data_IF_674330721293
#
_entry.id   IF_674330721293
#
_cell.length_a   1.000
_cell.length_b   1.000
_cell.length_c   1.000
_cell.angle_alpha   90.00
_cell.angle_beta   90.00
_cell.angle_gamma   90.00
#
_symmetry.space_group_name_H-M   'P 1'
#
loop_
_entity.id
_entity.type
_entity.pdbx_description
1 polymer ?
#
# COMPACT_ATOMS: atom_id res chain seq x y z
N UNK A 1 35.68 -54.97 0.05
CA UNK A 1 35.74 -53.96 0.01
C UNK A 1 34.85 -52.57 -0.81
N UNK A 2 33.96 -52.46 -0.19
CA UNK A 2 32.95 -51.62 -0.86
C UNK A 2 33.34 -50.17 -0.34
N UNK A 3 33.42 -49.43 -1.24
CA UNK A 3 33.92 -48.01 -0.57
C UNK A 3 32.57 -46.84 -0.68
N UNK A 4 32.45 -46.62 0.28
CA UNK A 4 31.17 -45.38 0.30
C UNK A 4 31.70 -44.04 0.06
N UNK A 5 31.32 -43.46 -1.41
CA UNK A 5 31.60 -42.28 -1.63
C UNK A 5 30.16 -41.79 -1.31
N UNK A 6 30.33 -40.64 -0.03
CA UNK A 6 30.22 -39.48 0.60
C UNK A 6 29.21 -38.18 -0.73
N UNK A 7 27.91 -38.40 -0.43
CA UNK A 7 27.52 -36.96 -1.53
C UNK A 7 28.17 -35.23 -0.89
N UNK A 8 28.65 -34.66 -1.49
CA UNK A 8 28.97 -33.21 -1.24
C UNK A 8 27.84 -32.11 -1.40
N UNK A 9 27.42 -32.20 -0.39
CA UNK A 9 26.51 -30.74 -0.49
C UNK A 9 27.20 -29.72 -1.70
N UNK A 10 25.93 -29.14 -2.03
CA UNK A 10 25.86 -28.23 -3.48
C UNK A 10 26.15 -26.87 -2.68
N UNK A 11 27.01 -25.85 -3.43
CA UNK A 11 27.09 -24.84 -2.26
C UNK A 11 25.86 -23.80 -2.82
N UNK A 12 25.11 -23.67 -3.25
CA UNK A 12 24.28 -22.99 -3.59
C UNK A 12 22.92 -23.00 -2.30
N UNK A 13 22.93 -24.00 -1.34
CA UNK A 13 21.71 -23.78 -0.51
C UNK A 13 22.16 -22.84 0.78
N UNK A 14 23.37 -22.35 1.11
CA UNK A 14 23.68 -22.03 1.94
C UNK A 14 24.10 -20.49 2.25
N UNK A 15 23.94 -19.97 0.90
CA UNK A 15 23.81 -18.44 0.77
C UNK A 15 22.33 -17.63 0.94
N UNK A 16 21.42 -18.21 0.43
CA UNK A 16 20.13 -17.69 0.55
C UNK A 16 19.32 -17.96 2.06
N UNK A 17 19.93 -18.67 3.17
CA UNK A 17 19.50 -18.92 4.31
C UNK A 17 19.96 -17.73 5.32
N UNK A 18 21.00 -17.40 4.81
CA UNK A 18 21.83 -16.31 5.32
C UNK A 18 21.32 -14.58 5.20
N UNK A 19 20.91 -14.71 3.81
CA UNK A 19 20.29 -13.45 3.23
C UNK A 19 18.80 -13.01 4.00
N UNK A 20 18.60 -14.17 4.47
CA UNK A 20 17.36 -13.93 4.99
C UNK A 20 16.81 -13.65 6.47
N UNK A 21 18.11 -14.24 7.06
CA UNK A 21 18.24 -14.30 8.98
C UNK A 21 18.72 -12.78 9.24
N UNK A 22 19.23 -11.83 8.13
CA UNK A 22 19.78 -11.05 8.30
C UNK A 22 19.11 -9.74 8.10
N UNK A 23 17.66 -9.92 7.19
CA UNK A 23 16.54 -9.07 6.91
C UNK A 23 15.40 -8.99 8.52
N UNK A 24 15.38 -10.24 9.25
CA UNK A 24 14.64 -10.08 10.24
C UNK A 24 15.13 -9.28 11.45
N UNK A 25 16.72 -9.24 11.56
CA UNK A 25 17.53 -8.07 12.77
C UNK A 25 16.65 -7.05 12.43
N UNK A 26 16.91 -6.54 11.27
CA UNK A 26 16.33 -5.32 10.61
C UNK A 26 15.13 -4.80 10.87
N UNK A 27 13.98 -5.52 11.04
CA UNK A 27 12.94 -5.57 11.46
C UNK A 27 12.62 -5.02 12.60
N UNK A 28 13.15 -5.99 13.42
CA UNK A 28 12.99 -6.12 14.96
C UNK A 28 13.63 -5.00 15.78
N UNK A 29 14.39 -4.18 14.99
CA UNK A 29 15.18 -3.03 15.48
C UNK A 29 14.81 -1.87 14.86
N UNK A 30 13.08 -1.98 14.48
CA UNK A 30 12.42 -0.86 14.01
C UNK A 30 11.65 -0.18 15.93
N UNK A 31 12.24 0.83 16.06
CA UNK A 31 11.56 1.34 17.62
C UNK A 31 10.19 1.38 17.89
N UNK A 32 9.69 0.46 18.44
CA UNK A 32 8.31 0.92 18.33
C UNK A 32 8.09 2.30 18.99
N UNK A 33 7.63 2.80 18.53
CA UNK A 33 7.27 4.33 18.82
C UNK A 33 6.48 4.53 20.64
N UNK A 34 6.45 4.85 21.38
CA UNK A 34 6.12 5.12 22.65
C UNK A 34 4.51 5.93 22.20
N UNK A 35 3.31 4.76 22.46
CA UNK A 35 1.93 5.63 22.52
C UNK A 35 2.38 6.71 23.67
N UNK A 36 2.51 7.42 23.37
CA UNK A 36 1.93 8.95 24.18
C UNK A 36 1.03 9.28 24.73
N UNK A 37 0.50 9.41 25.86
CA UNK A 37 -0.94 9.20 26.58
C UNK A 37 -1.29 11.10 26.69
N UNK A 38 -2.54 10.88 27.11
CA UNK A 38 -3.25 12.50 26.79
C UNK A 38 -1.95 13.52 27.55
N UNK A 39 -2.76 14.71 26.97
CA UNK A 39 -2.33 15.82 27.47
C UNK A 39 -0.87 15.90 27.74
N UNK A 40 -0.01 15.85 26.61
CA UNK A 40 0.87 16.24 26.51
C UNK A 40 1.66 17.06 25.33
N UNK A 41 1.98 18.67 25.20
CA UNK A 41 2.31 19.33 24.50
C UNK A 41 3.54 18.06 23.86
N UNK A 42 2.98 18.32 22.71
CA UNK A 42 4.04 17.14 21.26
C UNK A 42 5.59 18.07 21.68
N UNK A 43 6.49 17.34 21.23
CA UNK A 43 7.48 17.64 21.39
C UNK A 43 8.65 18.82 20.18
N UNK A 44 7.77 18.14 19.50
CA UNK A 44 7.53 19.46 18.00
C UNK A 44 7.40 21.04 18.30
N UNK A 45 6.19 20.91 19.36
CA UNK A 45 5.15 22.39 19.92
C UNK A 45 6.15 23.14 20.78
N UNK A 46 7.27 22.10 22.27
CA UNK A 46 8.03 22.85 22.95
C UNK A 46 8.95 23.66 21.71
N UNK A 47 9.65 22.66 21.12
CA UNK A 47 10.75 22.99 19.95
C UNK A 47 10.63 24.16 18.68
N UNK A 48 9.42 24.38 18.77
CA UNK A 48 9.04 25.63 17.87
C UNK A 48 9.50 27.09 19.10
N UNK A 49 8.42 26.62 19.89
CA UNK A 49 8.34 27.83 21.34
C UNK A 49 9.56 28.52 21.69
N UNK A 50 10.45 27.31 21.52
CA UNK A 50 12.12 27.69 22.16
C UNK A 50 13.08 28.11 21.09
N UNK A 51 12.98 27.72 20.54
CA UNK A 51 13.66 28.52 18.78
C UNK A 51 12.72 29.66 18.64
N UNK A 52 11.77 30.26 18.70
CA UNK A 52 10.94 31.11 18.90
C UNK A 52 11.37 32.41 20.04
N UNK A 53 11.68 32.00 21.31
CA UNK A 53 12.05 32.89 22.50
C UNK A 53 13.45 32.77 22.53
N UNK A 54 14.66 32.23 21.91
CA UNK A 54 15.74 32.72 21.80
C UNK A 54 16.27 33.41 20.95
N UNK A 55 15.32 33.64 19.46
CA UNK A 55 15.21 34.33 18.86
C UNK A 55 15.01 35.66 19.18
N UNK A 56 14.11 36.01 20.15
CA UNK A 56 13.38 36.71 20.57
C UNK A 56 14.59 37.70 21.76
N UNK A 57 15.67 36.32 22.43
CA UNK A 57 16.06 37.01 23.30
C UNK A 57 17.34 38.27 22.40
N UNK A 58 17.51 38.44 20.91
CA UNK A 58 18.76 38.45 19.99
C UNK A 58 17.84 39.84 19.86
N UNK A 59 16.95 39.83 19.40
CA UNK A 59 15.60 40.70 18.52
C UNK A 59 14.49 40.99 19.09
N UNK A 60 14.01 42.26 19.54
CA UNK A 60 12.25 41.60 19.90
C UNK A 60 11.43 41.33 18.54
N UNK A 61 11.93 41.49 16.94
CA UNK A 61 11.54 41.04 16.15
C UNK A 61 11.89 39.27 15.34
N UNK A 62 10.93 38.22 15.66
CA UNK A 62 10.75 37.24 14.91
C UNK A 62 9.88 37.52 13.84
N UNK A 63 10.64 36.54 12.86
CA UNK A 63 10.19 36.43 11.30
C UNK A 63 10.28 35.14 10.98
N UNK A 64 9.42 34.18 10.63
CA UNK A 64 9.73 33.01 10.16
C UNK A 64 9.73 33.07 9.07
N UNK A 65 11.27 31.83 8.63
CA UNK A 65 11.73 31.85 6.60
C UNK A 65 10.59 31.65 5.91
N UNK A 66 9.22 31.32 5.97
CA UNK A 66 7.65 30.88 5.46
C UNK A 66 7.36 32.47 4.90
N UNK A 67 7.22 32.81 6.39
CA UNK A 67 6.62 34.55 5.84
C UNK A 67 7.69 35.71 5.44
N UNK A 68 8.89 35.35 5.59
CA UNK A 68 10.54 36.11 5.32
C UNK A 68 9.67 36.92 3.77
N UNK A 69 9.44 36.91 2.70
CA UNK A 69 9.31 36.99 1.61
C UNK A 69 8.03 38.29 1.49
N UNK A 70 6.99 37.88 2.32
CA UNK A 70 5.85 38.72 2.53
C UNK A 70 6.26 39.79 3.81
N UNK A 71 6.88 40.15 4.33
CA UNK A 71 7.83 41.05 5.28
C UNK A 71 9.26 41.20 4.64
N UNK A 72 8.81 42.26 3.94
CA UNK A 72 10.53 42.42 3.31
C UNK A 72 11.53 43.57 4.32
N UNK A 73 12.74 43.53 3.84
CA UNK A 73 13.35 44.19 4.76
C UNK A 73 12.81 45.60 5.19
N UNK A 74 12.31 46.55 4.35
CA UNK A 74 11.95 48.02 4.37
C UNK A 74 10.85 47.92 5.68
N UNK A 75 10.03 46.93 5.48
CA UNK A 75 8.60 46.88 6.00
C UNK A 75 9.18 46.35 7.88
N UNK A 76 10.32 45.55 7.98
CA UNK A 76 11.06 44.69 9.26
C UNK A 76 11.48 45.81 9.77
N UNK A 77 12.15 46.78 8.91
CA UNK A 77 13.17 48.18 9.92
C UNK A 77 11.67 49.23 10.44
N UNK A 78 10.49 49.69 9.81
CA UNK A 78 9.48 50.41 10.03
C UNK A 78 8.99 49.93 11.14
N UNK A 79 8.53 48.00 11.50
CA UNK A 79 8.05 47.88 12.40
C UNK A 79 8.93 47.99 13.34
N UNK A 80 9.86 47.33 13.41
CA UNK A 80 10.81 47.72 14.52
C UNK A 80 10.93 49.07 15.31
N UNK A 81 10.88 50.21 14.54
CA UNK A 81 10.93 51.54 15.13
C UNK A 81 9.73 52.10 15.75
N UNK A 82 8.35 51.69 15.17
CA UNK A 82 6.97 51.82 16.15
C UNK A 82 7.25 50.50 16.96
N UNK A 83 7.71 49.80 17.60
CA UNK A 83 7.93 48.57 18.25
C UNK A 83 8.30 49.58 19.83
N UNK A 84 9.67 50.28 19.07
CA UNK A 84 10.59 50.80 20.02
C UNK A 84 9.90 51.95 20.38
N UNK A 85 9.13 53.30 20.26
CA UNK A 85 8.09 54.38 19.99
C UNK A 85 7.30 53.52 21.40
N UNK A 86 6.41 52.27 21.03
CA UNK A 86 5.53 52.07 21.53
C UNK A 86 6.08 51.09 22.58
N UNK A 87 7.43 50.67 22.78
CA UNK A 87 7.75 50.28 24.30
C UNK A 87 8.29 51.60 25.42
N UNK A 88 8.79 52.59 24.61
CA UNK A 88 8.90 53.68 25.34
C UNK A 88 7.32 54.74 26.06
N UNK A 89 6.47 54.25 25.19
CA UNK A 89 5.14 55.31 25.86
C UNK A 89 4.44 54.12 26.78
N UNK A 90 4.59 52.38 26.70
CA UNK A 90 4.14 51.27 27.60
C UNK A 90 5.22 51.74 29.22
N UNK A 91 6.66 51.65 28.48
CA UNK A 91 7.45 51.43 29.73
C UNK A 91 7.54 50.20 29.79
N UNK A 92 7.30 49.48 28.70
CA UNK A 92 7.76 47.54 28.68
C UNK A 92 8.12 47.45 27.19
N UNK A 93 8.82 46.55 26.74
CA UNK A 93 9.17 46.04 25.83
C UNK A 93 7.97 45.28 24.72
N UNK A 94 8.44 45.58 23.84
CA UNK A 94 6.86 44.93 22.66
C UNK A 94 7.58 44.51 22.24
N UNK A 95 7.24 42.71 21.54
CA UNK A 95 7.69 41.48 21.11
C UNK A 95 6.75 41.22 19.60
N UNK A 96 7.21 41.23 18.70
CA UNK A 96 6.52 40.68 17.22
C UNK A 96 7.04 39.71 17.07
N UNK A 97 5.69 38.61 16.67
CA UNK A 97 6.19 37.18 16.28
C UNK A 97 5.14 37.31 14.67
N UNK A 98 6.07 36.83 13.43
CA UNK A 98 5.27 36.38 12.51
C UNK A 98 5.63 35.07 11.83
N UNK A 99 4.75 34.10 12.50
CA UNK A 99 4.65 32.74 11.71
C UNK A 99 3.59 32.22 11.39
N UNK A 100 3.58 31.34 10.39
CA UNK A 100 2.30 30.35 10.32
C UNK A 100 1.93 29.43 11.23
N UNK A 101 0.67 30.02 11.64
CA UNK A 101 -0.17 29.23 12.41
C UNK A 101 -1.21 28.45 11.85
N UNK A 102 -1.55 27.58 10.86
CA UNK A 102 -2.57 27.64 10.61
C UNK A 102 -3.28 26.30 11.47
N UNK A 103 -4.66 25.84 11.16
CA UNK A 103 -5.71 25.60 12.04
C UNK A 103 -5.28 23.80 12.39
N UNK A 104 -3.99 22.94 11.43
CA UNK A 104 -3.52 21.80 11.56
C UNK A 104 -1.93 22.13 12.65
N UNK A 105 -2.08 23.28 13.21
CA UNK A 105 -0.38 23.68 13.94
C UNK A 105 -0.82 22.87 15.21
N UNK A 106 -0.02 22.58 15.70
CA UNK A 106 0.03 22.43 17.67
C UNK A 106 -0.71 23.29 18.51
N UNK A 107 -1.37 24.83 18.34
CA UNK A 107 -2.18 25.24 18.70
C UNK A 107 -3.46 25.45 18.29
N UNK A 108 -4.16 24.42 16.69
CA UNK A 108 -4.80 24.98 15.86
C UNK A 108 -5.22 26.12 15.85
N UNK A 109 -4.42 27.24 15.35
CA UNK A 109 -4.61 28.34 14.83
C UNK A 109 -4.35 29.16 15.94
N UNK A 110 -4.68 28.87 17.15
CA UNK A 110 -5.32 29.48 18.23
C UNK A 110 -4.09 30.22 18.65
N UNK A 111 -3.09 31.68 18.17
CA UNK A 111 -2.07 32.61 18.42
C UNK A 111 -1.95 32.66 19.88
N UNK A 112 -3.34 32.85 20.77
CA UNK A 112 -3.31 33.27 21.97
C UNK A 112 -2.62 31.95 22.97
N UNK A 113 -2.34 30.68 22.57
CA UNK A 113 -2.04 29.97 23.14
C UNK A 113 0.08 29.67 22.41
N UNK A 114 -0.36 29.80 21.61
CA UNK A 114 1.21 30.05 20.91
C UNK A 114 2.10 31.31 21.48
N UNK A 115 1.26 31.87 22.24
CA UNK A 115 2.21 33.54 22.69
C UNK A 115 2.16 33.36 24.53
N UNK A 116 1.37 31.96 24.99
CA UNK A 116 1.51 31.48 25.78
C UNK A 116 2.97 30.73 26.10
N UNK A 117 2.98 29.83 25.02
CA UNK A 117 4.61 28.96 24.89
C UNK A 117 5.27 29.43 24.72
N UNK A 118 5.76 30.47 23.82
CA UNK A 118 6.74 31.45 23.81
C UNK A 118 6.59 32.72 25.52
N UNK A 119 5.52 32.36 26.18
CA UNK A 119 5.84 33.45 26.97
C UNK A 119 6.41 32.49 27.98
N UNK A 120 6.09 31.35 28.10
CA UNK A 120 6.54 30.00 29.12
C UNK A 120 8.11 29.92 28.92
N UNK A 121 8.55 29.55 28.24
CA UNK A 121 9.85 29.63 27.75
C UNK A 121 10.91 30.91 27.36
N UNK A 122 10.39 31.81 27.10
CA UNK A 122 10.84 33.47 27.56
C UNK A 122 11.13 33.84 28.33
N UNK A 123 9.94 34.09 29.24
CA UNK A 123 9.75 35.07 30.59
C UNK A 123 9.97 36.07 30.81
N UNK A 124 9.89 36.70 29.86
CA UNK A 124 10.08 38.19 29.70
C UNK A 124 8.36 38.90 30.00
N UNK A 125 8.36 39.79 30.82
CA UNK A 125 7.25 40.90 30.65
C UNK A 125 7.19 41.62 29.69
N UNK A 126 6.06 41.88 29.07
CA UNK A 126 6.08 42.53 27.91
C UNK A 126 4.49 42.89 26.90
N UNK A 127 4.47 43.46 25.66
CA UNK A 127 2.96 43.04 24.78
C UNK A 127 3.82 42.40 23.88
N UNK A 128 2.76 41.07 23.55
CA UNK A 128 3.84 40.49 22.55
C UNK A 128 2.41 40.39 21.09
N UNK A 129 2.60 40.43 20.27
CA UNK A 129 1.85 40.64 19.18
C UNK A 129 2.12 39.37 18.57
N UNK A 130 1.35 38.81 17.54
CA UNK A 130 1.62 37.33 16.18
C UNK A 130 1.08 38.26 15.10
N UNK A 131 1.39 37.97 14.24
CA UNK A 131 0.67 37.66 12.99
C UNK A 131 1.00 35.98 12.25
N UNK A 132 -0.01 35.38 11.65
CA UNK A 132 0.10 34.87 10.90
C UNK A 132 -0.11 34.46 9.48
N UNK A 133 -0.02 33.39 8.66
CA UNK A 133 0.04 33.57 7.43
C UNK A 133 -1.12 33.99 6.54
N UNK A 134 -2.33 34.12 6.84
CA UNK A 134 -3.50 34.87 6.57
C UNK A 134 -3.59 36.31 7.73
N UNK A 135 -3.02 37.39 8.14
CA UNK A 135 -2.62 38.37 8.30
C UNK A 135 -3.25 38.46 9.54
N UNK A 136 -3.75 37.63 10.17
CA UNK A 136 -4.75 37.79 11.57
C UNK A 136 -3.53 38.18 12.70
N UNK A 137 -4.10 39.85 13.31
CA UNK A 137 -3.37 40.00 14.16
C UNK A 137 -3.49 39.66 15.85
N UNK A 138 -2.80 39.03 16.57
CA UNK A 138 -3.12 38.86 18.02
C UNK A 138 -2.42 39.77 19.34
N UNK A 139 -2.96 39.97 19.78
CA UNK A 139 -1.88 40.22 20.99
C UNK A 139 -2.20 39.96 22.02
N UNK A 140 -1.05 39.41 23.39
CA UNK A 140 -1.29 39.30 24.40
C UNK A 140 -0.12 40.15 25.43
N UNK A 141 -0.97 40.29 26.53
CA UNK A 141 -0.08 40.89 27.83
C UNK A 141 1.03 40.41 28.55
N UNK A 142 2.04 40.73 29.21
CA UNK A 142 2.32 39.93 30.28
C UNK A 142 3.02 40.76 30.84
N UNK A 143 2.82 41.22 31.99
CA UNK A 143 2.97 42.03 32.86
C UNK A 143 3.58 43.63 32.57
N UNK A 144 2.48 43.74 31.79
CA UNK A 144 2.32 45.28 31.53
C UNK A 144 1.61 46.38 31.88
N UNK A 145 2.40 47.11 32.47
CA UNK A 145 1.92 48.63 33.12
C UNK A 145 0.68 48.93 33.01
N UNK A 146 -0.42 48.05 32.30
CA UNK A 146 -1.41 49.20 31.34
C UNK A 146 -2.68 48.27 32.00
N UNK A 147 -3.93 48.85 31.88
CA UNK A 147 -5.29 47.92 31.99
C UNK A 147 -5.86 47.51 30.69
N UNK A 148 -5.54 46.58 30.03
CA UNK A 148 -5.79 46.20 29.06
C UNK A 148 -7.07 45.30 29.08
N UNK A 149 -7.92 45.14 29.78
CA UNK A 149 -9.40 44.73 30.30
C UNK A 149 -9.65 43.48 29.00
N UNK A 150 -11.00 43.74 28.34
CA UNK A 150 -11.39 43.11 27.11
C UNK A 150 -10.52 44.14 25.84
N UNK A 151 -10.08 44.77 26.07
CA UNK A 151 -10.37 46.32 24.96
C UNK A 151 -9.45 45.43 23.72
N UNK A 152 -7.92 44.99 23.87
CA UNK A 152 -7.22 44.88 22.89
C UNK A 152 -7.98 43.50 21.84
N UNK A 153 -8.41 42.35 22.83
CA UNK A 153 -9.38 41.96 21.11
C UNK A 153 -10.17 42.36 21.11
N UNK A 154 -10.62 43.02 21.41
CA UNK A 154 -11.79 43.84 20.51
C UNK A 154 -11.27 44.92 19.55
N UNK A 155 -9.93 45.26 19.85
CA UNK A 155 -9.33 45.66 18.27
C UNK A 155 -9.18 44.81 17.03
N UNK A 156 -9.34 43.74 17.00
CA UNK A 156 -8.48 42.88 16.01
C UNK A 156 -9.77 42.36 15.42
N UNK A 157 -10.93 42.32 15.90
CA UNK A 157 -12.39 42.32 14.97
C UNK A 157 -12.97 43.34 13.87
N UNK A 158 -12.63 44.65 14.45
CA UNK A 158 -12.58 45.73 13.73
C UNK A 158 -11.30 46.20 12.29
N UNK A 159 -10.19 45.24 12.35
CA UNK A 159 -9.06 45.71 11.69
C UNK A 159 -8.89 44.28 11.12
N UNK A 160 -9.62 43.65 10.61
CA UNK A 160 -9.45 42.06 10.20
C UNK A 160 -8.79 42.36 8.55
N UNK A 161 -7.68 41.70 8.25
CA UNK A 161 -6.90 41.43 6.94
C UNK A 161 -7.65 41.31 5.37
N UNK A 162 -7.32 42.06 5.00
CA UNK A 162 -7.71 41.69 3.45
C UNK A 162 -7.16 40.43 3.06
N UNK A 163 -8.03 39.22 3.23
CA UNK A 163 -8.01 38.16 2.97
C UNK A 163 -6.94 37.71 1.41
N UNK A 164 -7.38 38.79 0.45
CA UNK A 164 -6.69 38.57 -0.60
C UNK A 164 -5.06 39.28 -0.46
N UNK A 165 -4.50 40.32 0.43
CA UNK A 165 -3.45 40.97 0.52
C UNK A 165 -3.40 40.84 1.69
N UNK A 166 -3.11 39.91 2.39
CA UNK A 166 -3.27 40.01 4.16
C UNK A 166 -2.00 40.96 4.65
N UNK A 167 -0.64 41.58 4.12
CA UNK A 167 0.50 41.43 4.52
C UNK A 167 0.34 43.20 4.11
N UNK A 168 -0.68 43.50 3.03
CA UNK A 168 -0.66 45.02 2.56
C UNK A 168 -0.56 46.21 3.13
N UNK A 169 -1.75 45.97 4.45
CA UNK A 169 -1.70 47.31 5.54
C UNK A 169 -1.22 47.10 6.92
N UNK A 170 -0.34 46.10 7.33
CA UNK A 170 -0.18 45.12 8.43
C UNK A 170 0.60 46.27 9.11
N UNK A 171 1.55 47.12 9.18
CA UNK A 171 1.89 48.35 9.85
C UNK A 171 0.85 49.20 9.65
N UNK A 172 -0.15 49.55 9.46
CA UNK A 172 -1.21 50.55 9.86
C UNK A 172 -1.98 50.13 10.91
N UNK A 173 -1.99 48.89 10.85
CA UNK A 173 -3.15 47.50 11.78
C UNK A 173 -1.95 47.65 13.16
N UNK A 174 -0.73 47.53 12.76
CA UNK A 174 0.08 47.15 14.34
C UNK A 174 0.31 48.82 14.90
N UNK A 175 0.34 49.51 14.44
CA UNK A 175 0.36 51.20 14.42
C UNK A 175 -0.94 51.04 15.39
N UNK A 176 -2.05 50.88 14.81
CA UNK A 176 -2.92 51.20 15.34
C UNK A 176 -3.26 50.50 16.44
N UNK A 177 -2.76 49.18 16.90
CA UNK A 177 -2.81 48.32 18.22
C UNK A 177 -2.20 48.85 19.07
N UNK A 178 -0.56 49.45 18.54
CA UNK A 178 0.46 49.99 19.70
C UNK A 178 -0.05 51.48 19.61
N UNK A 179 -0.85 52.26 19.09
CA UNK A 179 -1.27 53.17 19.73
C UNK A 179 -2.15 53.16 20.42
N UNK A 180 -3.39 52.38 20.12
CA UNK A 180 -4.53 51.99 21.45
C UNK A 180 -4.10 51.52 22.76
N UNK A 181 -2.71 50.41 22.25
CA UNK A 181 -2.39 50.31 23.84
C UNK A 181 -1.69 50.73 24.58
N UNK A 182 -1.02 51.70 24.12
CA UNK A 182 -0.20 52.97 25.05
C UNK A 182 -1.22 54.13 25.63
N UNK A 183 -2.19 54.13 24.69
CA UNK A 183 -3.20 54.83 25.41
C UNK A 183 -4.33 54.08 26.31
N UNK A 184 -4.11 53.32 27.03
CA UNK A 184 -4.93 52.64 27.81
C UNK A 184 -4.65 53.18 29.33
N UNK A 185 -5.66 53.31 30.04
CA UNK A 185 -5.06 53.77 31.11
C UNK A 185 -4.39 52.72 32.22
N UNK A 186 -3.30 53.75 33.10
CA UNK A 186 -2.49 53.05 33.93
C UNK A 186 -2.94 51.56 35.06
N UNK A 187 -2.46 50.46 34.73
CA UNK A 187 -3.19 49.52 35.32
C UNK A 187 -1.71 48.72 36.13
N UNK A 188 -2.12 47.85 36.92
CA UNK A 188 -0.75 47.43 37.64
C UNK A 188 -0.40 45.94 36.90
N UNK A 189 0.94 45.91 36.49
CA UNK A 189 1.56 44.31 35.98
C UNK A 189 0.68 43.28 36.58
N UNK A 190 0.36 42.28 35.34
CA UNK A 190 -0.52 41.86 36.15
C UNK A 190 -0.60 40.61 34.62
N UNK A 191 0.06 38.84 34.99
CA UNK A 191 -0.67 37.82 34.25
C UNK A 191 -1.99 37.93 33.51
N UNK A 192 -2.13 37.86 32.15
CA UNK A 192 -3.41 37.35 31.93
C UNK A 192 -4.22 36.14 32.55
N UNK A 193 -5.02 36.37 32.58
CA UNK A 193 -6.11 35.27 33.45
C UNK A 193 -5.97 33.52 32.93
N UNK A 194 -4.57 32.97 33.12
CA UNK A 194 -4.81 31.34 32.59
C UNK A 194 -4.42 31.00 31.05
N UNK A 195 -3.49 29.94 30.76
CA UNK A 195 -3.70 29.99 29.54
C UNK A 195 -4.92 29.34 29.37
N UNK A 196 -5.69 29.95 27.51
CA UNK A 196 -6.19 29.27 27.32
C UNK A 196 -6.51 27.74 27.33
N UNK A 197 -7.65 26.87 27.85
CA UNK A 197 -7.85 25.61 27.40
C UNK A 197 -6.96 24.85 26.61
N UNK A 198 -5.82 23.52 26.62
CA UNK A 198 -5.07 23.15 25.22
C UNK A 198 -6.09 22.64 24.91
N UNK A 199 -6.55 22.72 23.78
CA UNK A 199 -7.52 21.46 23.17
C UNK A 199 -6.67 20.75 23.02
N UNK A 200 -7.48 19.38 23.57
CA UNK A 200 -7.50 18.14 23.94
C UNK A 200 -6.53 17.38 22.34
N UNK A 201 -5.58 17.21 22.39
CA UNK A 201 -4.97 16.17 21.07
C UNK A 201 -6.11 15.26 20.87
N UNK A 202 -6.88 15.37 20.12
CA UNK A 202 -7.60 14.33 20.11
C UNK A 202 -6.84 13.23 19.11
N UNK A 203 -6.86 12.15 19.58
CA UNK A 203 -6.38 11.36 18.46
C UNK A 203 -7.19 11.20 17.01
N UNK A 204 -6.74 11.78 16.11
CA UNK A 204 -6.78 11.53 14.64
C UNK A 204 -6.22 12.73 14.00
N UNK A 205 -5.08 12.24 13.03
CA UNK A 205 -4.63 12.40 11.83
C UNK A 205 -2.91 12.41 12.19
N UNK A 206 -1.84 11.85 11.40
CA UNK A 206 -0.82 11.81 11.45
C UNK A 206 -0.30 13.12 10.61
N UNK A 207 0.35 14.10 11.43
CA UNK A 207 0.77 15.31 10.47
C UNK A 207 1.39 15.56 9.51
N UNK A 208 1.63 15.52 8.43
CA UNK A 208 2.67 15.70 7.51
C UNK A 208 3.64 16.77 7.62
N UNK A 209 4.88 16.07 7.34
CA UNK A 209 5.81 17.05 8.09
C UNK A 209 6.06 18.16 7.12
N UNK A 210 6.33 19.02 7.93
CA UNK A 210 6.82 20.68 7.79
C UNK A 210 8.16 21.07 6.56
N UNK A 211 7.93 22.15 6.27
CA UNK A 211 8.79 22.36 5.09
C UNK A 211 10.54 22.64 5.26
N UNK A 212 10.98 22.71 6.64
CA UNK A 212 12.13 22.93 6.98
C UNK A 212 12.67 21.39 7.34
N UNK A 213 11.78 20.30 7.16
CA UNK A 213 12.66 18.95 7.26
C UNK A 213 12.48 17.85 6.05
N UNK A 214 12.24 18.96 4.63
CA UNK A 214 11.74 18.45 3.53
C UNK A 214 13.08 18.22 2.59
N UNK A 215 14.47 18.99 3.43
CA UNK A 215 15.38 18.97 2.07
C UNK A 215 15.92 17.39 2.68
N UNK A 216 16.77 17.21 3.57
CA UNK A 216 16.86 15.65 4.00
C UNK A 216 15.44 14.56 3.74
N UNK A 217 14.66 14.90 3.80
CA UNK A 217 13.79 13.84 3.25
C UNK A 217 13.72 13.41 2.05
N UNK A 218 13.52 14.64 1.18
CA UNK A 218 13.57 14.58 -0.29
C UNK A 218 14.99 14.15 -0.82
N UNK A 219 16.15 14.38 -0.11
CA UNK A 219 17.44 13.42 -0.71
C UNK A 219 17.33 11.65 -0.27
N UNK A 220 16.93 12.00 0.92
CA UNK A 220 16.03 10.50 1.12
C UNK A 220 15.35 9.91 0.28
N UNK A 221 14.65 10.38 -0.03
CA UNK A 221 13.14 10.02 -1.31
C UNK A 221 13.73 9.89 -2.63
N UNK A 222 15.16 10.80 -2.99
CA UNK A 222 15.57 10.70 -4.16
C UNK A 222 16.68 9.26 -4.01
N UNK A 223 17.05 9.68 -3.23
CA UNK A 223 17.79 7.99 -3.50
C UNK A 223 17.55 6.58 -2.49
N UNK A 224 16.74 6.56 -1.50
CA UNK A 224 15.83 5.70 -1.00
C UNK A 224 14.72 5.38 -1.97
N UNK A 225 14.01 6.58 -2.04
CA UNK A 225 13.30 5.93 -2.81
C UNK A 225 13.16 5.16 -4.38
N UNK A 226 14.26 5.88 -5.29
CA UNK A 226 14.29 4.03 -6.02
C UNK A 226 14.53 2.76 -5.76
N UNK A 227 15.70 2.82 -4.58
CA UNK A 227 16.29 1.89 -3.94
C UNK A 227 14.32 1.30 -3.13
N UNK A 228 14.06 1.59 -2.57
CA UNK A 228 12.55 1.07 -1.88
C UNK A 228 12.01 0.68 -3.46
N UNK A 229 11.67 0.86 -4.40
CA UNK A 229 10.87 0.79 -5.59
C UNK A 229 11.88 -0.60 -5.87
N UNK A 230 12.87 -0.36 -6.23
CA UNK A 230 13.73 -1.64 -6.62
C UNK A 230 13.86 -2.67 -5.74
N UNK A 231 13.67 -2.66 -4.30
CA UNK A 231 13.03 -3.65 -3.66
C UNK A 231 11.60 -3.84 -3.60
N UNK A 232 11.22 -3.20 -3.43
CA UNK A 232 9.37 -3.30 -3.56
C UNK A 232 9.26 -4.40 -4.67
N UNK A 233 9.64 -3.61 -5.78
CA UNK A 233 9.97 -4.61 -7.66
C UNK A 233 10.56 -5.72 -7.38
N UNK A 234 11.57 -5.83 -6.73
CA UNK A 234 12.19 -7.38 -6.35
C UNK A 234 11.26 -8.17 -5.46
N UNK A 235 10.72 -7.65 -4.29
CA UNK A 235 10.17 -8.08 -3.51
C UNK A 235 8.55 -8.42 -4.48
N UNK A 236 8.36 -8.10 -4.95
CA UNK A 236 7.49 -8.30 -5.89
C UNK A 236 7.22 -9.40 -6.78
N UNK A 237 8.82 -9.19 -7.80
CA UNK A 237 9.17 -10.38 -8.70
C UNK A 237 9.69 -11.64 -8.32
N UNK A 238 10.09 -11.82 -6.69
CA UNK A 238 10.13 -12.77 -5.62
C UNK A 238 9.11 -13.16 -4.95
N UNK A 239 8.21 -12.78 -5.01
CA UNK A 239 6.78 -12.85 -4.41
C UNK A 239 6.03 -13.28 -5.77
N UNK A 240 5.86 -12.82 -6.50
CA UNK A 240 5.65 -13.03 -7.98
C UNK A 240 5.98 -14.63 -8.43
N UNK A 241 7.17 -14.90 -8.52
CA UNK A 241 7.97 -16.10 -8.55
C UNK A 241 7.60 -17.01 -7.85
N UNK A 242 7.61 -16.84 -6.35
CA UNK A 242 6.86 -17.20 -5.19
C UNK A 242 5.68 -18.05 -5.93
N UNK A 243 5.12 -16.94 -5.75
CA UNK A 243 3.31 -17.65 -6.03
C UNK A 243 3.19 -17.56 -7.46
N UNK A 244 3.76 -17.51 -8.65
CA UNK A 244 4.29 -19.09 -9.87
C UNK A 244 4.58 -20.29 -9.26
N UNK A 245 5.35 -20.50 -8.33
CA UNK A 245 5.45 -21.54 -7.39
C UNK A 245 4.64 -22.22 -6.53
N UNK A 246 4.00 -21.13 -6.26
CA UNK A 246 2.24 -21.48 -5.09
C UNK A 246 1.23 -21.71 -5.74
N UNK A 247 0.86 -21.30 -7.46
CA UNK A 247 0.12 -22.45 -8.39
C UNK A 247 0.57 -23.37 -8.07
N UNK A 248 2.10 -23.88 -8.29
CA UNK A 248 2.13 -25.29 -7.69
C UNK A 248 1.95 -25.99 -6.49
N UNK A 249 2.42 -25.08 -5.72
CA UNK A 249 2.22 -25.27 -3.75
C UNK A 249 0.66 -25.39 -4.15
N UNK A 250 -0.26 -24.78 -4.11
CA UNK A 250 -1.74 -25.16 -4.32
C UNK A 250 -2.34 -26.17 -5.05
N UNK A 251 -1.74 -26.73 -6.04
CA UNK A 251 -1.76 -28.27 -6.35
C UNK A 251 -1.05 -28.88 -5.21
N UNK A 252 -1.23 -28.97 -4.85
CA UNK A 252 -1.28 -29.93 -3.31
C UNK A 252 -2.82 -30.23 -2.54
N UNK A 253 -3.54 -29.09 -3.57
CA UNK A 253 -5.19 -30.07 -3.19
C UNK A 253 -5.80 -31.30 -4.35
N UNK A 254 -5.07 -31.90 -3.56
CA UNK A 254 -5.71 -33.25 -4.10
C UNK A 254 -4.69 -34.01 -4.87
N UNK A 255 -3.82 -34.73 -4.83
CA UNK A 255 -3.28 -36.03 -5.43
C UNK A 255 -4.13 -37.22 -5.40
N UNK A 256 -5.14 -37.06 -5.44
CA UNK A 256 -6.69 -37.86 -5.50
C UNK A 256 -6.73 -38.72 -6.51
N UNK A 257 -5.79 -39.55 -6.98
CA UNK A 257 -6.09 -40.63 -8.39
C UNK A 257 -7.17 -41.27 -8.03
N UNK A 258 -7.61 -41.36 -7.59
CA UNK A 258 -9.54 -42.04 -7.69
C UNK A 258 -10.35 -40.56 -6.82
N UNK A 259 -10.58 -39.79 -8.19
CA UNK A 259 -11.91 -38.63 -7.98
C UNK A 259 -13.61 -39.44 -7.48
N UNK A 260 -14.23 -38.99 -7.12
CA UNK A 260 -15.85 -39.55 -6.62
C UNK A 260 -16.47 -38.89 -7.95
N UNK A 261 -17.02 -39.74 -8.36
CA UNK A 261 -18.14 -39.30 -9.47
C UNK A 261 -18.80 -37.69 -9.23
N UNK A 262 -19.55 -37.84 -8.47
CA UNK A 262 -20.20 -37.04 -7.64
C UNK A 262 -19.30 -35.47 -8.21
N UNK A 263 -18.11 -35.52 -7.63
CA UNK A 263 -16.68 -34.74 -7.10
C UNK A 263 -16.90 -33.89 -8.69
N UNK A 264 -16.55 -35.23 -9.75
CA UNK A 264 -16.26 -34.84 -11.58
C UNK A 264 -17.58 -33.73 -12.01
N UNK A 265 -19.18 -34.59 -11.00
CA UNK A 265 -19.86 -33.68 -11.68
C UNK A 265 -19.91 -32.29 -11.74
N UNK A 266 -19.90 -32.21 -10.34
CA UNK A 266 -19.60 -30.57 -9.94
C UNK A 266 -18.42 -29.97 -10.11
N UNK A 267 -17.75 -30.12 -10.30
CA UNK A 267 -16.51 -29.71 -11.29
C UNK A 267 -16.61 -29.21 -12.50
N UNK A 268 -17.04 -30.30 -13.47
CA UNK A 268 -17.35 -30.08 -14.70
C UNK A 268 -18.06 -29.49 -14.83
N UNK A 269 -19.68 -29.36 -14.31
CA UNK A 269 -20.74 -28.05 -14.17
C UNK A 269 -19.67 -26.81 -13.99
N UNK A 270 -18.79 -26.81 -13.29
CA UNK A 270 -17.94 -25.39 -12.60
C UNK A 270 -17.48 -24.75 -13.83
N UNK A 271 -16.59 -25.90 -14.38
CA UNK A 271 -15.44 -25.58 -15.63
C UNK A 271 -16.24 -25.08 -16.81
N UNK A 272 -17.41 -25.60 -16.85
CA UNK A 272 -18.17 -25.36 -18.31
C UNK A 272 -18.62 -23.91 -18.15
N UNK A 273 -19.44 -23.76 -17.06
CA UNK A 273 -19.99 -22.16 -17.05
C UNK A 273 -18.44 -21.27 -16.60
N UNK A 274 -17.76 -21.59 -16.20
CA UNK A 274 -16.37 -20.55 -16.27
C UNK A 274 -15.84 -20.21 -17.59
N UNK A 275 -15.95 -21.28 -18.40
CA UNK A 275 -15.31 -21.45 -19.87
C UNK A 275 -16.38 -20.32 -20.50
N UNK A 276 -17.71 -21.07 -20.65
CA UNK A 276 -19.13 -19.42 -21.23
C UNK A 276 -19.02 -18.05 -20.52
N UNK A 277 -19.15 -18.45 -19.66
CA UNK A 277 -18.71 -16.49 -18.99
C UNK A 277 -17.28 -15.79 -19.45
N UNK A 278 -16.04 -16.68 -19.79
CA UNK A 278 -14.99 -16.36 -20.20
C UNK A 278 -15.72 -15.99 -21.70
N UNK A 279 -16.41 -16.58 -22.63
CA UNK A 279 -16.31 -16.33 -24.22
C UNK A 279 -17.37 -15.50 -24.35
N UNK A 280 -18.25 -15.17 -23.34
CA UNK A 280 -19.44 -14.21 -23.45
C UNK A 280 -18.80 -12.52 -24.12
N UNK A 281 -17.50 -12.67 -22.71
CA UNK A 281 -16.94 -11.38 -22.51
C UNK A 281 -15.48 -11.54 -23.71
N UNK A 282 -15.17 -12.40 -24.13
CA UNK A 282 -14.33 -12.66 -25.36
C UNK A 282 -14.48 -11.47 -26.43
N UNK A 283 -13.54 -10.91 -26.33
CA UNK A 283 -13.44 -10.22 -28.41
C UNK A 283 -13.38 -11.46 -29.58
N UNK A 284 -13.14 -11.29 -30.87
CA UNK A 284 -12.81 -12.14 -31.75
C UNK A 284 -11.07 -11.54 -31.64
N UNK A 285 -10.82 -12.97 -31.42
CA UNK A 285 -9.39 -13.03 -31.35
C UNK A 285 -9.04 -14.87 -31.05
N UNK A 286 -7.64 -15.23 -31.76
CA UNK A 286 -7.31 -16.78 -31.64
C UNK A 286 -7.61 -17.07 -30.66
N UNK A 287 -7.38 -17.19 -29.78
CA UNK A 287 -7.34 -17.54 -28.10
C UNK A 287 -9.29 -17.90 -27.93
N UNK A 288 -10.19 -16.71 -28.45
CA UNK A 288 -11.77 -17.25 -28.27
C UNK A 288 -12.47 -18.44 -29.45
N UNK A 289 -11.55 -18.46 -30.66
CA UNK A 289 -11.95 -19.53 -31.24
C UNK A 289 -11.66 -20.93 -31.12
N UNK A 290 -10.44 -20.72 -30.34
CA UNK A 290 -9.59 -22.26 -29.54
C UNK A 290 -10.39 -22.22 -28.79
N UNK A 291 -10.99 -21.34 -28.18
CA UNK A 291 -12.14 -21.98 -26.58
C UNK A 291 -13.12 -22.02 -26.97
N UNK A 292 -13.70 -21.55 -27.81
CA UNK A 292 -14.93 -22.08 -28.40
C UNK A 292 -15.10 -23.32 -28.87
N UNK A 293 -14.02 -23.72 -29.35
CA UNK A 293 -14.08 -25.17 -30.00
C UNK A 293 -13.86 -26.09 -29.09
N UNK A 294 -13.59 -25.65 -28.12
CA UNK A 294 -12.94 -26.59 -26.74
C UNK A 294 -14.25 -26.25 -25.57
N UNK A 295 -15.20 -25.29 -25.73
CA UNK A 295 -16.95 -25.14 -25.07
C UNK A 295 -17.17 -26.09 -25.90
N UNK A 296 -17.42 -26.32 -27.35
CA UNK A 296 -18.23 -27.08 -28.12
C UNK A 296 -18.21 -28.73 -28.01
N UNK A 297 -16.85 -29.02 -27.90
CA UNK A 297 -16.17 -30.69 -27.87
C UNK A 297 -17.00 -30.69 -26.30
N UNK A 298 -16.65 -30.05 -25.43
CA UNK A 298 -17.34 -30.30 -23.90
C UNK A 298 -18.51 -30.01 -23.67
N UNK A 299 -19.56 -29.30 -24.46
CA UNK A 299 -20.83 -29.76 -24.09
C UNK A 299 -21.20 -31.26 -24.93
N UNK A 300 -20.89 -31.40 -25.90
CA UNK A 300 -21.01 -32.93 -26.41
C UNK A 300 -20.74 -33.84 -25.45
N UNK A 301 -19.65 -33.76 -25.06
CA UNK A 301 -18.84 -35.09 -24.37
C UNK A 301 -19.85 -34.67 -22.87
N UNK A 302 -20.31 -33.99 -22.43
CA UNK A 302 -21.05 -33.39 -21.33
C UNK A 302 -22.77 -34.36 -21.53
N UNK A 303 -23.11 -33.78 -22.66
CA UNK A 303 -24.16 -34.72 -23.25
C UNK A 303 -24.31 -36.28 -23.17
N UNK A 304 -22.87 -36.84 -23.75
CA UNK A 304 -22.72 -38.21 -23.57
C UNK A 304 -22.45 -38.75 -22.55
N UNK A 305 -21.73 -38.05 -21.47
CA UNK A 305 -21.69 -38.42 -20.07
C UNK A 305 -23.07 -38.71 -19.70
N UNK A 306 -24.08 -37.88 -19.69
CA UNK A 306 -25.58 -38.60 -18.89
C UNK A 306 -26.23 -39.33 -19.19
N UNK A 307 -25.70 -40.22 -21.10
CA UNK A 307 -26.39 -41.24 -21.86
C UNK A 307 -26.04 -42.24 -20.87
N UNK A 308 -24.45 -42.49 -20.79
CA UNK A 308 -23.53 -43.67 -20.52
C UNK A 308 -24.17 -44.47 -18.90
N UNK A 309 -24.05 -45.63 -19.16
CA UNK A 309 -24.62 -46.32 -18.15
C UNK A 309 -23.24 -46.64 -17.11
N UNK A 310 -22.05 -46.86 -18.26
CA UNK A 310 -20.92 -47.05 -17.21
C UNK A 310 -20.11 -46.19 -16.13
N UNK A 311 -20.28 -46.24 -15.14
CA UNK A 311 -19.18 -45.31 -14.25
C UNK A 311 -18.11 -44.80 -14.78
N UNK A 312 -17.23 -45.71 -15.26
CA UNK A 312 -15.64 -45.70 -15.64
C UNK A 312 -15.68 -45.04 -16.69
N UNK A 313 -16.82 -45.33 -17.35
CA UNK A 313 -16.73 -44.28 -19.18
C UNK A 313 -17.03 -42.67 -18.40
N UNK A 314 -18.36 -42.44 -17.99
CA UNK A 314 -18.83 -41.35 -17.47
C UNK A 314 -17.78 -40.57 -16.56
N UNK A 315 -16.74 -41.17 -15.68
CA UNK A 315 -15.94 -40.63 -15.35
C UNK A 315 -14.66 -39.95 -16.14
N UNK A 316 -14.38 -40.90 -16.99
CA UNK A 316 -13.02 -40.33 -18.29
C UNK A 316 -14.01 -39.35 -19.07
N UNK A 317 -15.55 -39.31 -19.27
CA UNK A 317 -16.16 -38.21 -20.35
C UNK A 317 -15.67 -37.15 -19.13
N UNK A 318 -16.68 -36.89 -17.58
CA UNK A 318 -16.91 -35.59 -17.10
C UNK A 318 -15.55 -35.20 -16.95
N UNK A 319 -14.24 -35.68 -17.04
CA UNK A 319 -12.63 -35.49 -16.69
C UNK A 319 -12.36 -34.80 -18.16
N UNK A 320 -12.67 -35.44 -19.28
CA UNK A 320 -12.35 -35.01 -20.79
C UNK A 320 -13.50 -33.55 -20.40
N UNK A 321 -14.34 -33.34 -20.58
CA UNK A 321 -15.45 -32.08 -19.95
C UNK A 321 -14.37 -31.30 -19.26
N UNK A 322 -14.13 -30.98 -18.13
CA UNK A 322 -12.92 -30.48 -17.41
C UNK A 322 -11.65 -30.31 -17.91
N UNK A 323 -11.05 -30.51 -18.35
CA UNK A 323 -9.61 -30.68 -19.29
C UNK A 323 -10.27 -29.43 -20.28
N UNK A 324 -11.09 -30.15 -21.34
CA UNK A 324 -11.35 -29.16 -22.19
C UNK A 324 -11.69 -27.95 -21.91
N UNK A 325 -12.65 -27.53 -20.69
CA UNK A 325 -12.93 -26.33 -20.67
C UNK A 325 -11.63 -25.64 -19.94
N UNK A 326 -10.57 -26.24 -19.05
CA UNK A 326 -9.13 -25.75 -19.20
C UNK A 326 -8.34 -25.25 -20.19
N UNK A 327 -8.66 -26.16 -20.99
CA UNK A 327 -7.68 -25.55 -21.94
C UNK A 327 -8.42 -24.24 -23.06
N UNK A 328 -9.85 -24.59 -23.05
CA UNK A 328 -10.27 -23.24 -23.50
C UNK A 328 -10.10 -21.85 -22.88
N UNK A 329 -10.14 -21.86 -21.57
CA UNK A 329 -10.10 -20.97 -20.28
C UNK A 329 -8.46 -20.42 -20.57
N UNK A 330 -7.46 -21.13 -20.41
CA UNK A 330 -5.94 -21.05 -20.87
C UNK A 330 -5.64 -20.10 -22.04
N UNK A 331 -6.54 -20.71 -23.30
CA UNK A 331 -6.47 -20.81 -24.81
C UNK A 331 -6.89 -19.02 -24.86
N UNK A 332 -8.09 -19.12 -24.03
CA UNK A 332 -8.65 -17.69 -24.21
C UNK A 332 -7.84 -16.58 -23.44
N UNK A 333 -6.92 -16.82 -22.16
CA UNK A 333 -6.66 -15.56 -20.98
C UNK A 333 -5.29 -15.11 -21.69
N UNK A 334 -4.41 -16.28 -22.60
CA UNK A 334 -3.39 -16.34 -23.37
C UNK A 334 -3.52 -16.27 -24.70
N UNK A 335 -4.61 -15.89 -25.35
CA UNK A 335 -4.61 -15.60 -26.97
C UNK A 335 -3.98 -16.74 -27.93
N UNK A 336 -4.06 -18.54 -27.49
CA UNK A 336 -3.61 -19.23 -27.68
C UNK A 336 -4.26 -19.37 -28.93
N UNK A 337 -3.26 -20.00 -30.08
CA UNK A 337 -3.90 -20.80 -31.35
C UNK A 337 -4.33 -22.42 -30.90
N UNK A 338 -3.64 -23.05 -30.15
CA UNK A 338 -4.20 -24.06 -29.76
C UNK A 338 -4.25 -24.38 -28.06
N UNK A 339 -4.51 -25.45 -27.50
CA UNK A 339 -5.14 -25.97 -26.59
C UNK A 339 -3.69 -26.12 -25.40
N UNK A 340 -3.33 -25.81 -24.61
CA UNK A 340 -2.27 -26.42 -23.67
C UNK A 340 -2.41 -27.82 -23.46
N UNK A 341 -1.61 -28.28 -23.21
CA UNK A 341 -1.49 -30.00 -23.21
C UNK A 341 -1.60 -29.90 -21.27
N UNK A 342 -2.09 -31.08 -20.83
CA UNK A 342 -2.57 -31.46 -19.69
C UNK A 342 -1.83 -32.86 -19.07
N UNK A 343 -1.45 -33.08 -18.25
CA UNK A 343 -0.63 -34.08 -17.14
C UNK A 343 -1.18 -35.92 -17.80
N UNK A 344 -0.21 -36.46 -18.99
CA UNK A 344 -0.65 -37.48 -19.01
C UNK A 344 -0.61 -38.59 -18.17
N UNK A 345 -0.03 -38.52 -17.00
CA UNK A 345 -0.19 -39.45 -15.49
C UNK A 345 -1.58 -38.89 -14.83
N UNK A 346 -1.88 -38.17 -14.86
CA UNK A 346 -3.08 -37.37 -14.11
C UNK A 346 -3.71 -36.01 -14.89
N UNK A 347 -4.68 -35.91 -15.56
CA UNK A 347 -4.81 -34.61 -16.00
C UNK A 347 -5.13 -33.46 -14.90
N UNK A 348 -5.95 -34.04 -13.69
CA UNK A 348 -6.43 -33.36 -12.57
C UNK A 348 -4.99 -32.48 -11.72
N UNK A 349 -3.49 -33.14 -12.43
CA UNK A 349 -2.45 -32.36 -12.32
C UNK A 349 -2.24 -30.66 -12.64
N UNK A 350 -3.08 -30.40 -13.68
CA UNK A 350 -3.15 -29.50 -14.63
C UNK A 350 -1.58 -29.29 -15.58
N UNK A 351 -1.08 -28.77 -16.29
CA UNK A 351 -0.32 -28.67 -17.03
C UNK A 351 0.83 -29.55 -17.35
N UNK A 352 0.97 -30.24 -18.38
CA UNK A 352 2.17 -30.67 -19.37
C UNK A 352 3.58 -29.61 -19.41
N UNK A 353 4.10 -30.01 -18.81
CA UNK A 353 5.72 -28.73 -18.89
C UNK A 353 6.22 -29.88 -19.75
N UNK A 354 6.32 -31.26 -19.29
CA UNK A 354 7.96 -31.79 -19.72
C UNK A 354 7.22 -33.21 -20.68
N UNK A 355 7.78 -33.41 -21.82
CA UNK A 355 7.54 -34.43 -22.75
C UNK A 355 8.54 -35.65 -21.65
N UNK A 356 7.71 -36.66 -21.41
CA UNK A 356 7.44 -38.24 -20.96
C UNK A 356 7.63 -39.21 -22.52
N UNK A 357 8.98 -39.41 -22.80
CA UNK A 357 8.67 -40.69 -24.01
C UNK A 357 8.63 -41.73 -23.81
N UNK A 358 8.60 -42.07 -22.56
CA UNK A 358 8.25 -43.46 -22.25
C UNK A 358 6.88 -44.27 -21.74
N UNK A 359 7.06 -45.37 -22.72
CA UNK A 359 6.17 -46.15 -22.48
C UNK A 359 6.17 -46.91 -21.36
N UNK A 360 6.57 -46.32 -20.11
CA UNK A 360 6.75 -46.93 -18.87
C UNK A 360 5.43 -46.76 -18.00
N UNK A 361 5.08 -47.97 -17.26
CA UNK A 361 3.96 -48.29 -16.83
C UNK A 361 2.31 -48.76 -18.16
N UNK A 362 2.64 -48.70 -19.01
CA UNK A 362 1.50 -48.89 -20.31
C UNK A 362 0.58 -47.59 -20.85
N UNK A 363 1.79 -46.50 -20.27
CA UNK A 363 1.02 -45.27 -21.13
C UNK A 363 1.54 -44.81 -22.33
N UNK A 364 0.56 -43.98 -22.97
CA UNK A 364 1.25 -43.36 -23.80
C UNK A 364 2.04 -42.45 -23.87
N UNK A 365 3.00 -41.65 -25.22
CA UNK A 365 3.73 -40.78 -24.78
C UNK A 365 3.09 -39.81 -25.03
N UNK A 366 3.41 -38.79 -23.97
CA UNK A 366 3.19 -37.16 -23.55
C UNK A 366 4.09 -36.48 -23.02
N UNK A 367 3.01 -35.10 -22.67
CA UNK A 367 3.34 -33.94 -21.36
C UNK A 367 3.08 -34.56 -20.30
N UNK A 368 3.61 -34.05 -19.31
CA UNK A 368 3.13 -34.31 -17.79
C UNK A 368 4.15 -33.11 -16.74
N UNK A 369 3.00 -33.08 -15.52
CA UNK A 369 3.47 -31.98 -15.06
C UNK A 369 5.28 -31.92 -14.54
N UNK A 370 5.91 -31.18 -14.05
CA UNK A 370 7.01 -31.02 -13.28
C UNK A 370 7.11 -32.09 -12.38
N UNK A 371 6.27 -32.60 -11.52
CA UNK A 371 6.47 -33.12 -10.59
C UNK A 371 6.55 -34.69 -11.29
N UNK A 372 5.27 -34.83 -11.93
CA UNK A 372 5.34 -36.15 -12.56
C UNK A 372 6.52 -36.95 -13.59
N UNK A 373 6.95 -35.72 -13.91
CA UNK A 373 8.60 -36.05 -14.58
C UNK A 373 9.31 -36.32 -14.17
N UNK A 374 9.52 -35.80 -12.74
CA UNK A 374 10.66 -36.25 -11.72
C UNK A 374 10.44 -38.03 -10.85
N UNK A 375 8.76 -38.12 -11.01
CA UNK A 375 8.88 -39.40 -10.69
C UNK A 375 9.21 -40.64 -10.68
N UNK A 376 9.88 -41.58 -10.05
CA UNK A 376 10.51 -43.06 -10.72
C UNK A 376 9.27 -44.19 -11.73
N UNK A 377 9.70 -44.65 -12.44
CA UNK A 377 8.58 -45.55 -12.70
C UNK A 377 7.50 -45.66 -11.95
N UNK A 378 7.70 -46.48 -10.70
CA UNK A 378 7.36 -47.23 -9.75
C UNK A 378 5.88 -46.29 -9.27
N UNK A 379 6.58 -45.02 -8.92
CA UNK A 379 6.07 -44.20 -8.43
C UNK A 379 5.19 -43.72 -9.72
N UNK A 380 5.24 -43.53 -10.86
CA UNK A 380 4.14 -42.95 -11.32
C UNK A 380 2.99 -43.57 -11.45
N UNK A 381 2.95 -45.40 -11.50
CA UNK A 381 1.81 -46.27 -11.28
C UNK A 381 0.75 -45.60 -10.29
N UNK A 382 0.98 -45.07 -9.52
CA UNK A 382 0.91 -44.75 -8.16
C UNK A 382 -0.10 -43.12 -7.99
N UNK A 383 0.43 -42.92 -9.25
CA UNK A 383 0.47 -41.75 -9.28
C UNK A 383 -0.66 -41.53 -10.66
N UNK A 384 -1.32 -42.17 -11.25
CA UNK A 384 -1.91 -42.75 -12.29
C UNK A 384 -3.73 -42.62 -11.67
N UNK A 385 -4.07 -41.28 -12.45
CA UNK A 385 -5.38 -41.59 -12.30
C UNK A 385 -6.09 -42.78 -12.49
N UNK A 386 -6.98 -43.15 -11.85
CA UNK A 386 -8.02 -44.30 -11.50
C UNK A 386 -9.19 -44.25 -11.56
N UNK A 387 -10.02 -45.11 -12.33
CA UNK A 387 -11.66 -44.64 -12.53
C UNK A 387 -12.12 -45.23 -11.22
N UNK A 388 -13.78 -44.69 -11.19
CA UNK A 388 -14.23 -45.65 -9.79
C UNK A 388 -14.06 -46.91 -9.08
N UNK A 389 -13.86 -47.95 -10.51
CA UNK A 389 -13.50 -49.18 -10.47
C UNK A 389 -12.17 -49.80 -9.71
N UNK A 390 -11.13 -49.14 -10.42
CA UNK A 390 -10.06 -48.92 -9.52
C UNK A 390 -9.12 -49.10 -10.99
N UNK A 391 -9.12 -49.44 -12.17
CA UNK A 391 -8.53 -49.06 -13.38
C UNK A 391 -7.67 -47.86 -13.72
N UNK A 392 -6.66 -48.12 -14.03
CA UNK A 392 -5.85 -47.20 -14.25
C UNK A 392 -6.62 -46.27 -15.80
N UNK A 393 -6.55 -45.40 -16.01
CA UNK A 393 -7.64 -44.67 -17.02
C UNK A 393 -7.25 -44.87 -18.20
N UNK A 394 -5.80 -45.20 -19.07
CA UNK A 394 -5.63 -45.82 -20.17
C UNK A 394 -6.32 -47.47 -20.73
N UNK A 395 -6.44 -47.88 -19.18
CA UNK A 395 -6.78 -49.48 -19.30
C UNK A 395 -8.97 -49.52 -19.60
N UNK A 396 -9.31 -47.95 -19.40
CA UNK A 396 -10.47 -48.14 -20.22
C UNK A 396 -11.04 -47.98 -21.42
N UNK A 397 -11.49 -48.63 -22.60
CA UNK A 397 -11.82 -48.56 -23.55
C UNK A 397 -12.83 -47.47 -23.68
N UNK A 398 -11.91 -46.23 -23.94
CA UNK A 398 -12.71 -44.98 -24.11
C UNK A 398 -12.32 -43.86 -25.27
N UNK A 399 -12.66 -43.00 -25.45
CA UNK A 399 -11.83 -41.84 -26.33
C UNK A 399 -10.66 -41.11 -25.38
N UNK A 400 -10.47 -41.76 -24.33
CA UNK A 400 -9.42 -40.79 -23.43
C UNK A 400 -8.21 -42.15 -23.28
N UNK A 401 -8.36 -42.99 -23.82
CA UNK A 401 -7.18 -44.10 -23.96
C UNK A 401 -6.18 -43.95 -24.11
N UNK A 402 -5.68 -42.80 -25.57
CA UNK A 402 -4.69 -42.28 -25.85
C UNK A 402 -4.38 -40.70 -24.98
N UNK A 403 -5.17 -40.90 -24.05
CA UNK A 403 -4.93 -40.01 -23.01
C UNK A 403 -4.86 -38.26 -23.16
N UNK A 404 -5.10 -37.59 -22.33
CA UNK A 404 -5.48 -35.92 -22.73
C UNK A 404 -4.41 -35.21 -22.87
N UNK A 405 -3.02 -35.09 -23.10
CA UNK A 405 -1.72 -34.46 -22.89
C UNK A 405 -0.51 -34.98 -23.95
N UNK A 406 -1.41 -35.98 -24.58
CA UNK A 406 -0.33 -37.05 -25.75
C UNK A 406 -0.55 -36.21 -27.42
N UNK A 407 -1.53 -35.21 -27.73
CA UNK A 407 -1.52 -34.80 -28.83
C UNK A 407 -2.04 -33.34 -28.63
N UNK A 408 -1.50 -31.87 -29.47
CA UNK A 408 -2.13 -30.67 -29.86
C UNK A 408 -3.86 -30.50 -29.98
N UNK A 409 -4.58 -29.93 -29.71
CA UNK A 409 -6.09 -29.60 -30.60
C UNK A 409 -7.12 -31.11 -30.02
N UNK A 410 -6.91 -31.44 -28.26
CA UNK A 410 -7.96 -32.48 -27.93
C UNK A 410 -9.34 -32.11 -28.39
N UNK A 411 -9.60 -30.81 -28.50
CA UNK A 411 -10.67 -30.44 -28.86
C UNK A 411 -11.58 -30.96 -30.50
N UNK A 412 -10.27 -30.94 -31.50
CA UNK A 412 -10.31 -31.18 -32.78
C UNK A 412 -10.72 -32.53 -32.98
N UNK A 413 -9.88 -33.07 -32.16
CA UNK A 413 -10.11 -34.76 -31.83
C UNK A 413 -11.27 -35.19 -31.19
N UNK A 414 -11.54 -34.56 -30.26
CA UNK A 414 -13.12 -35.20 -29.09
C UNK A 414 -14.00 -35.01 -30.54
N UNK A 415 -14.07 -33.89 -31.62
CA UNK A 415 -15.03 -33.32 -32.30
C UNK A 415 -15.29 -34.56 -33.57
N UNK A 416 -14.12 -35.09 -33.78
CA UNK A 416 -14.10 -35.87 -34.64
C UNK A 416 -14.20 -37.23 -34.38
N UNK A 417 -14.25 -37.39 -33.04
CA UNK A 417 -14.01 -38.93 -32.66
C UNK A 417 -15.73 -38.70 -32.31
N UNK A 418 -16.62 -37.75 -32.43
CA UNK A 418 -18.17 -37.92 -32.32
C UNK A 418 -18.68 -37.50 -33.58
N UNK A 419 -18.04 -37.49 -34.72
CA UNK A 419 -18.79 -37.07 -36.28
C UNK A 419 -18.57 -35.92 -36.38
N UNK A 420 -18.25 -35.00 -36.32
CA UNK A 420 -18.53 -33.74 -36.50
C UNK A 420 -17.29 -33.21 -36.87
N UNK A 421 -17.14 -32.56 -37.93
CA UNK A 421 -15.81 -32.32 -38.73
C UNK A 421 -16.23 -30.73 -39.79
#
# INVERSE_FOLDING_TARGET
>A
MSGTRNPVPSRGARTVRRAAAAFVVVLLALPLAPAFAEGVIPPHATARWERIAEALRDDPLFVDTDLADAMPGPMRRELRAEMKTAAEALKTDVYFIAVPDPNESETEGNASLLLAGVYDEFRKDGLYLMVDQDGDLEGRDYGVPRDFGYQVVAYEDRNAADYERPFADLLGRVETVLTAAAALPAGEPRLPDGPPDLPSFAEDEPFGPEPEIAGPFFAGLLILGPLLVLVLWGFWAAAKGLWAGRGEAKAKASWRTKPSLGRLRTTSRKELRTLAEGLDKAGDTTGAATAMRAYDAALLVADEARRGTDPAVEALDLLGVIVLCRQGTLALAQDLSRGPLFCQVNPLHGLGTRARTSADAGHPPGQVCAVCAGLSRSRVRTAILRVPDGRPYPEVESLWRTGFGGRPDLAARVLESLGVR
#
